data_IF_340392328738
#
_entry.id   IF_340392328738
#
_cell.length_a   1.000
_cell.length_b   1.000
_cell.length_c   1.000
_cell.angle_alpha   90.00
_cell.angle_beta   90.00
_cell.angle_gamma   90.00
#
_symmetry.space_group_name_H-M   'P 1'
#
loop_
_entity.id
_entity.type
_entity.pdbx_description
1 polymer ?
#
# COMPACT_ATOMS: atom_id res chain seq x y z
N UNK A 1 7.73 -30.52 58.63
CA UNK A 1 6.93 -28.99 58.08
C UNK A 1 5.90 -28.79 59.09
N UNK A 2 5.34 -28.10 59.59
CA UNK A 2 4.60 -27.50 60.36
C UNK A 2 3.17 -26.68 59.18
N UNK A 3 2.42 -27.13 59.98
CA UNK A 3 1.27 -27.00 58.30
C UNK A 3 0.88 -25.11 58.44
N UNK A 4 1.74 -24.62 58.24
CA UNK A 4 1.00 -23.25 58.51
C UNK A 4 -0.25 -23.02 58.40
N UNK A 5 -1.18 -23.44 57.04
CA UNK A 5 -2.09 -22.68 56.36
C UNK A 5 -3.15 -23.85 57.49
N UNK A 6 -2.90 -24.61 57.89
CA UNK A 6 -3.98 -25.52 58.76
C UNK A 6 -3.96 -25.20 60.20
N UNK A 7 -3.01 -24.47 60.34
CA UNK A 7 -3.32 -23.63 61.83
C UNK A 7 -3.79 -22.38 61.49
N UNK A 8 -3.82 -21.94 60.18
CA UNK A 8 -4.55 -20.58 60.05
C UNK A 8 -5.72 -20.48 58.62
N UNK A 9 -6.80 -21.43 59.04
CA UNK A 9 -7.60 -21.74 57.75
C UNK A 9 -8.23 -20.28 57.20
N UNK A 10 -8.29 -19.49 58.21
CA UNK A 10 -8.70 -17.82 57.58
C UNK A 10 -7.24 -16.81 56.77
N UNK A 11 -6.48 -17.43 56.61
CA UNK A 11 -5.40 -16.90 55.92
C UNK A 11 -5.84 -17.76 54.34
N UNK A 12 -5.75 -19.02 54.65
CA UNK A 12 -5.90 -19.79 53.55
C UNK A 12 -6.90 -19.56 52.21
N UNK A 13 -7.77 -19.16 52.87
CA UNK A 13 -9.64 -19.01 52.25
C UNK A 13 -9.07 -17.59 51.80
N UNK A 14 -8.23 -16.61 52.15
CA UNK A 14 -8.29 -15.54 51.49
C UNK A 14 -7.54 -15.41 50.77
N UNK A 15 -6.17 -16.56 51.04
CA UNK A 15 -5.42 -16.25 49.92
C UNK A 15 -6.03 -17.08 48.77
N UNK A 16 -6.89 -18.42 48.79
CA UNK A 16 -7.53 -18.73 47.50
C UNK A 16 -8.23 -18.30 47.39
N UNK A 17 -9.34 -17.00 47.39
CA UNK A 17 -9.85 -16.10 47.02
C UNK A 17 -9.27 -15.38 46.30
N UNK A 18 -8.25 -14.81 46.55
CA UNK A 18 -7.43 -13.79 45.53
C UNK A 18 -6.70 -14.23 44.43
N UNK A 19 -6.22 -15.77 44.35
CA UNK A 19 -6.10 -16.81 43.69
C UNK A 19 -7.26 -16.65 42.48
N UNK A 20 -8.19 -16.92 42.81
CA UNK A 20 -9.82 -16.83 41.92
C UNK A 20 -9.66 -15.63 41.63
N UNK A 21 -9.29 -14.83 42.03
CA UNK A 21 -10.20 -13.84 41.39
C UNK A 21 -9.32 -12.69 40.62
N UNK A 22 -7.21 -12.86 41.35
CA UNK A 22 -6.60 -13.06 39.93
C UNK A 22 -6.79 -13.63 38.29
N UNK A 23 -6.83 -15.31 39.22
CA UNK A 23 -6.84 -15.77 37.43
C UNK A 23 -8.44 -15.48 36.77
N UNK A 24 -9.64 -15.04 37.77
CA UNK A 24 -10.22 -15.05 36.63
C UNK A 24 -10.14 -13.59 35.76
N UNK A 25 -9.35 -12.41 36.44
CA UNK A 25 -9.31 -11.12 35.71
C UNK A 25 -7.95 -11.28 34.67
N UNK A 26 -7.39 -12.31 34.84
CA UNK A 26 -6.47 -12.56 33.85
C UNK A 26 -6.66 -13.58 32.60
N UNK A 27 -7.86 -14.33 32.68
CA UNK A 27 -8.26 -14.65 31.57
C UNK A 27 -9.35 -13.88 30.54
N UNK A 28 -9.90 -13.00 31.58
CA UNK A 28 -10.35 -11.91 30.53
C UNK A 28 -9.48 -10.78 29.97
N UNK A 29 -8.03 -10.95 30.26
CA UNK A 29 -7.18 -9.50 29.83
C UNK A 29 -6.41 -11.01 28.48
N UNK A 30 -6.47 -11.85 28.98
CA UNK A 30 -5.91 -12.83 27.98
C UNK A 30 -5.55 -12.36 26.49
N UNK A 31 -5.12 -12.34 25.40
CA UNK A 31 -5.26 -11.81 24.14
C UNK A 31 -5.66 -13.76 23.64
N UNK A 32 -6.24 -13.20 22.93
CA UNK A 32 -6.75 -14.82 22.16
C UNK A 32 -6.56 -14.54 20.68
N UNK A 33 -5.51 -15.32 20.53
CA UNK A 33 -5.00 -15.55 18.78
C UNK A 33 -5.71 -16.83 17.72
N UNK A 34 -6.24 -16.75 16.64
CA UNK A 34 -6.45 -17.47 15.93
C UNK A 34 -5.91 -18.99 15.46
N UNK A 35 -4.55 -18.70 15.66
CA UNK A 35 -3.70 -19.53 15.49
C UNK A 35 -2.39 -19.66 16.39
N UNK A 36 -1.93 -20.57 17.11
CA UNK A 36 -0.47 -20.54 17.56
C UNK A 36 0.48 -19.96 17.16
N UNK A 37 1.44 -18.31 17.79
CA UNK A 37 2.59 -17.91 16.62
C UNK A 37 3.58 -19.12 16.59
N UNK A 38 3.68 -20.30 15.87
CA UNK A 38 4.33 -20.84 15.79
C UNK A 38 4.90 -20.93 14.59
N UNK A 39 4.99 -19.77 14.02
CA UNK A 39 4.69 -19.41 12.22
C UNK A 39 6.76 -18.68 12.60
N UNK A 40 7.71 -18.91 11.89
CA UNK A 40 8.85 -17.61 12.10
C UNK A 40 8.29 -16.33 11.41
N UNK A 41 8.78 -15.36 12.27
CA UNK A 41 8.24 -14.45 11.94
C UNK A 41 9.04 -13.40 10.34
N UNK A 42 8.28 -13.11 9.62
CA UNK A 42 9.12 -12.61 8.29
C UNK A 42 8.33 -10.86 8.16
N UNK A 43 10.00 -10.79 7.61
CA UNK A 43 10.15 -9.01 7.09
C UNK A 43 9.23 -9.20 5.47
N UNK A 44 8.57 -8.67 4.84
CA UNK A 44 8.53 -8.66 3.56
C UNK A 44 8.29 -7.01 3.15
N UNK A 45 9.85 -7.05 1.83
CA UNK A 45 10.14 -5.90 0.96
C UNK A 45 9.40 -6.35 -0.68
N UNK A 46 8.71 -5.11 -0.96
CA UNK A 46 7.89 -5.39 -2.13
C UNK A 46 8.54 -3.64 -2.84
N UNK A 47 8.89 -4.27 -3.93
CA UNK A 47 8.62 -3.00 -5.34
C UNK A 47 8.44 -3.19 -7.07
N UNK A 48 8.51 -2.63 -8.01
CA UNK A 48 8.11 -2.83 -8.86
C UNK A 48 8.91 -2.21 -10.33
N UNK A 49 9.60 -3.10 -11.11
CA UNK A 49 9.98 -2.22 -11.96
C UNK A 49 9.42 -2.57 -13.57
N UNK A 50 8.52 -1.27 -13.52
CA UNK A 50 7.80 -1.19 -14.67
C UNK A 50 7.88 -1.61 -15.67
N UNK A 51 7.48 -2.43 -16.99
CA UNK A 51 7.85 -2.66 -18.14
C UNK A 51 8.99 -3.67 -18.08
N UNK A 52 9.84 -4.09 -16.42
CA UNK A 52 10.79 -4.97 -16.86
C UNK A 52 9.99 -6.59 -16.78
N UNK A 53 11.06 -7.85 -17.52
CA UNK A 53 10.53 -8.87 -17.49
C UNK A 53 10.96 -9.59 -15.91
N UNK A 54 10.59 -10.77 -15.83
CA UNK A 54 11.05 -11.64 -14.53
C UNK A 54 12.82 -11.51 -14.58
N UNK A 55 13.23 -11.71 -15.23
CA UNK A 55 14.86 -11.77 -15.18
C UNK A 55 15.61 -10.59 -15.20
N UNK A 56 14.86 -9.39 -16.14
CA UNK A 56 15.52 -7.87 -15.39
C UNK A 56 15.31 -7.98 -14.29
N UNK A 57 14.08 -7.83 -13.47
CA UNK A 57 13.72 -7.70 -12.22
C UNK A 57 15.06 -8.30 -11.10
N UNK A 58 15.09 -9.77 -11.63
CA UNK A 58 15.99 -10.18 -10.66
C UNK A 58 17.38 -10.02 -10.55
N UNK A 59 18.06 -9.28 -11.98
CA UNK A 59 19.18 -8.97 -12.00
C UNK A 59 19.46 -7.29 -11.12
N UNK A 60 18.24 -6.65 -11.76
CA UNK A 60 18.77 -5.50 -11.56
C UNK A 60 18.15 -4.61 -10.32
N UNK A 61 17.10 -5.70 -9.66
CA UNK A 61 16.58 -5.36 -8.28
C UNK A 61 16.67 -6.53 -7.20
N UNK A 62 16.26 -7.56 -7.72
CA UNK A 62 16.11 -8.50 -6.21
C UNK A 62 17.76 -8.78 -6.21
N UNK A 63 18.42 -8.51 -6.60
CA UNK A 63 20.40 -9.25 -6.44
C UNK A 63 20.90 -8.33 -5.80
N UNK A 64 20.71 -7.03 -5.96
CA UNK A 64 20.95 -6.05 -5.18
C UNK A 64 20.78 -5.68 -3.87
N UNK A 65 19.28 -5.99 -3.70
CA UNK A 65 19.10 -5.73 -2.16
C UNK A 65 19.07 -6.99 -1.78
N UNK A 66 18.80 -8.44 -2.06
CA UNK A 66 19.87 -9.35 -1.62
C UNK A 66 21.23 -9.72 -0.70
N UNK A 67 21.58 -9.25 -1.60
CA UNK A 67 23.03 -8.89 -1.57
C UNK A 67 23.40 -7.91 -0.18
N UNK A 68 22.72 -6.92 -0.04
CA UNK A 68 22.52 -6.03 1.03
C UNK A 68 21.88 -7.00 2.39
N UNK A 69 20.46 -7.03 2.24
CA UNK A 69 20.28 -7.91 3.36
C UNK A 69 20.29 -9.14 3.94
N UNK A 70 21.07 -9.35 3.57
CA UNK A 70 22.10 -10.52 3.31
C UNK A 70 22.79 -10.73 5.03
N UNK A 71 22.86 -11.16 5.79
CA UNK A 71 23.20 -11.34 7.39
C UNK A 71 22.59 -10.18 8.25
N UNK A 72 21.38 -9.71 7.82
CA UNK A 72 20.79 -9.37 8.65
C UNK A 72 20.39 -10.27 10.00
N UNK A 73 20.90 -9.77 11.07
CA UNK A 73 20.63 -10.68 12.47
C UNK A 73 19.59 -11.35 12.52
N UNK A 74 19.55 -12.40 13.00
CA UNK A 74 18.59 -13.38 13.36
C UNK A 74 18.29 -14.23 11.63
N UNK A 75 18.42 -13.54 10.72
CA UNK A 75 17.76 -14.45 9.41
C UNK A 75 18.04 -15.40 9.33
N UNK A 76 17.00 -16.18 9.23
CA UNK A 76 17.54 -17.91 8.81
C UNK A 76 17.23 -18.11 7.21
N UNK A 77 16.63 -17.52 6.57
CA UNK A 77 16.26 -17.62 5.32
C UNK A 77 15.58 -16.69 4.30
N UNK A 78 15.95 -15.90 3.06
CA UNK A 78 15.26 -15.53 2.37
C UNK A 78 14.94 -16.01 1.17
N UNK A 79 13.80 -15.40 0.57
CA UNK A 79 13.20 -16.06 -1.01
C UNK A 79 12.54 -14.71 -1.70
N UNK A 80 13.37 -14.78 -2.62
CA UNK A 80 12.49 -13.38 -3.60
C UNK A 80 11.78 -14.40 -5.12
N UNK A 81 10.48 -13.41 -5.25
CA UNK A 81 9.63 -13.92 -6.31
C UNK A 81 9.76 -12.54 -7.06
N UNK A 82 10.12 -12.91 -8.78
CA UNK A 82 10.26 -11.81 -9.26
C UNK A 82 9.41 -12.34 -10.56
N UNK A 83 7.99 -11.35 -11.07
CA UNK A 83 6.88 -11.48 -11.68
C UNK A 83 7.28 -11.09 -13.12
N UNK A 84 6.99 -11.35 -14.03
CA UNK A 84 6.82 -10.88 -15.62
C UNK A 84 5.95 -9.54 -15.86
N UNK A 85 5.48 -8.77 -14.55
CA UNK A 85 4.73 -8.00 -14.99
C UNK A 85 5.16 -7.08 -14.59
N UNK A 86 6.67 -7.08 -13.78
CA UNK A 86 7.95 -6.30 -13.44
C UNK A 86 7.76 -5.97 -11.76
N UNK A 87 7.11 -7.04 -11.26
CA UNK A 87 6.68 -7.01 -9.87
C UNK A 87 7.77 -7.95 -8.80
N UNK A 88 8.81 -7.23 -7.90
CA UNK A 88 9.32 -8.11 -6.71
C UNK A 88 8.76 -8.03 -5.36
N UNK A 89 8.77 -9.59 -4.66
CA UNK A 89 8.78 -9.50 -3.57
C UNK A 89 9.87 -10.09 -2.98
N UNK A 90 10.38 -9.51 -1.66
CA UNK A 90 11.83 -10.55 -0.98
C UNK A 90 11.05 -10.69 0.31
N UNK A 91 10.80 -11.80 0.89
CA UNK A 91 10.38 -12.71 2.41
C UNK A 91 11.65 -13.09 2.67
N UNK A 92 12.08 -11.99 3.90
CA UNK A 92 13.10 -12.42 4.63
C UNK A 92 12.32 -13.40 5.94
N UNK A 93 13.18 -14.17 6.55
CA UNK A 93 12.52 -14.84 7.67
C UNK A 93 13.38 -14.86 8.80
N UNK A 94 12.96 -14.69 10.14
CA UNK A 94 13.64 -14.68 11.19
C UNK A 94 13.10 -15.72 11.74
N UNK A 95 14.98 -15.99 12.69
CA UNK A 95 14.41 -17.21 14.25
C UNK A 95 12.95 -16.75 15.04
N UNK A 96 12.36 -18.19 15.79
CA UNK A 96 11.59 -17.70 17.00
C UNK A 96 11.83 -16.70 17.52
N UNK A 97 11.12 -15.80 17.92
CA UNK A 97 11.45 -14.81 19.25
C UNK A 97 11.99 -13.76 19.10
N UNK A 98 12.04 -13.58 17.73
CA UNK A 98 12.76 -12.03 17.11
C UNK A 98 11.94 -10.95 17.10
N UNK A 99 12.13 -9.55 18.07
CA UNK A 99 11.23 -8.92 17.50
C UNK A 99 11.93 -8.37 16.05
N UNK A 100 9.99 -8.56 15.98
CA UNK A 100 9.88 -8.13 14.17
C UNK A 100 9.92 -6.71 14.01
N UNK A 101 9.88 -5.80 15.14
CA UNK A 101 10.20 -4.38 15.23
C UNK A 101 11.43 -4.15 14.65
N UNK A 102 12.11 -4.58 15.31
CA UNK A 102 13.69 -4.63 15.57
C UNK A 102 14.35 -5.14 13.88
N UNK A 103 13.76 -6.06 13.95
CA UNK A 103 13.79 -7.04 12.42
C UNK A 103 13.78 -6.38 11.22
N UNK A 104 12.49 -5.59 11.14
CA UNK A 104 11.79 -4.58 10.28
C UNK A 104 13.09 -3.47 10.13
N UNK A 105 13.10 -3.08 11.29
CA UNK A 105 14.08 -1.69 11.02
C UNK A 105 15.28 -1.95 10.47
N UNK A 106 16.23 -3.17 10.61
CA UNK A 106 17.25 -3.33 10.53
C UNK A 106 17.29 -3.90 9.16
N UNK A 107 16.01 -4.41 8.63
CA UNK A 107 15.88 -4.73 7.55
C UNK A 107 15.62 -3.66 6.63
N UNK A 108 14.78 -3.07 7.09
CA UNK A 108 14.79 -1.45 6.18
C UNK A 108 15.88 -0.51 5.96
N UNK A 109 17.06 -0.60 6.82
CA UNK A 109 18.46 -0.09 6.95
C UNK A 109 19.29 -0.42 5.81
N UNK A 110 19.48 -2.44 5.55
CA UNK A 110 19.94 -2.58 4.90
C UNK A 110 19.52 -2.43 3.28
N UNK A 111 17.72 -2.23 3.26
CA UNK A 111 17.15 -2.27 1.98
C UNK A 111 17.49 -0.57 1.37
N UNK A 112 17.92 0.66 2.45
CA UNK A 112 17.59 1.82 2.11
C UNK A 112 19.64 1.92 1.62
N UNK A 113 20.42 1.29 2.15
CA UNK A 113 21.33 0.61 1.48
C UNK A 113 21.47 0.71 0.09
N UNK A 114 21.10 -0.16 -0.06
CA UNK A 114 20.70 -0.83 -1.57
C UNK A 114 20.04 -0.15 -2.59
N UNK A 115 19.38 1.31 -2.17
CA UNK A 115 18.93 2.21 -3.04
C UNK A 115 19.52 2.84 -4.11
N UNK A 116 20.95 3.27 -3.95
CA UNK A 116 21.90 3.85 -4.73
C UNK A 116 21.87 3.06 -5.95
N UNK A 117 22.11 1.93 -5.74
CA UNK A 117 22.75 0.88 -6.71
C UNK A 117 20.98 0.67 -7.99
N UNK A 118 19.96 1.22 -7.53
CA UNK A 118 18.50 0.13 -8.25
C UNK A 118 18.38 1.52 -8.87
N UNK A 119 18.01 1.01 -10.50
CA UNK A 119 17.18 1.86 -11.41
C UNK A 119 16.60 2.94 -11.00
N UNK A 120 16.53 4.24 -11.71
CA UNK A 120 16.00 5.00 -11.45
C UNK A 120 14.36 4.70 -11.22
N UNK A 121 13.74 4.27 -12.32
CA UNK A 121 12.13 4.10 -12.25
C UNK A 121 12.13 3.29 -10.90
N UNK A 122 12.46 2.48 -10.42
CA UNK A 122 12.51 1.31 -9.13
C UNK A 122 13.08 2.81 -7.82
N UNK A 123 13.75 3.59 -7.95
CA UNK A 123 13.99 4.09 -6.95
C UNK A 123 12.91 5.64 -6.88
N UNK A 124 11.99 6.06 -7.95
CA UNK A 124 10.91 6.93 -8.09
C UNK A 124 9.36 5.92 -7.41
N UNK A 125 9.35 4.57 -7.80
CA UNK A 125 8.28 3.62 -7.79
C UNK A 125 8.41 4.17 -6.00
N UNK A 126 10.01 3.92 -5.14
CA UNK A 126 10.05 3.32 -3.97
C UNK A 126 10.09 1.75 -3.86
N UNK A 127 10.71 1.80 -2.05
CA UNK A 127 10.73 -0.21 -1.85
C UNK A 127 10.27 -0.19 -0.54
N UNK A 128 9.38 -0.99 -0.52
CA UNK A 128 8.52 -1.02 1.23
C UNK A 128 9.18 -2.08 1.85
N UNK A 129 9.10 -1.49 2.71
CA UNK A 129 9.44 -2.87 3.69
C UNK A 129 8.67 -2.73 4.76
N UNK A 130 7.70 -3.83 4.94
CA UNK A 130 7.03 -3.86 6.37
C UNK A 130 5.98 -5.44 6.46
N UNK A 131 6.23 -5.70 7.84
CA UNK A 131 6.16 -6.56 8.84
C UNK A 131 4.93 -8.12 7.39
N UNK A 132 5.37 -9.06 7.31
CA UNK A 132 4.68 -9.89 6.80
C UNK A 132 4.23 -10.56 7.60
N UNK A 133 2.23 -9.98 7.72
CA UNK A 133 1.14 -10.04 8.46
C UNK A 133 1.16 -11.39 7.93
N UNK A 134 0.49 -12.44 8.92
CA UNK A 134 -0.53 -13.96 8.46
C UNK A 134 -1.86 -13.39 7.45
N UNK A 135 -2.31 -14.61 7.06
CA UNK A 135 -3.87 -14.66 6.50
C UNK A 135 -4.53 -14.00 7.04
N UNK A 136 -5.14 -13.29 6.47
CA UNK A 136 -6.57 -12.35 6.78
C UNK A 136 -7.29 -12.64 7.85
N UNK A 137 -7.99 -12.24 9.04
CA UNK A 137 -8.50 -12.59 9.70
C UNK A 137 -10.10 -12.59 9.51
N UNK A 138 -10.56 -11.90 8.84
CA UNK A 138 -11.36 -11.15 7.96
C UNK A 138 -11.56 -11.32 6.55
N UNK A 139 -12.54 -11.44 5.74
CA UNK A 139 -12.73 -11.19 4.43
C UNK A 139 -14.70 -10.16 4.20
N UNK A 140 -14.15 -9.28 3.89
CA UNK A 140 -15.59 -8.30 3.72
C UNK A 140 -15.16 -8.41 2.05
N UNK A 141 -16.55 -8.86 1.76
CA UNK A 141 -16.68 -8.60 0.32
C UNK A 141 -17.98 -7.13 -0.15
N UNK A 142 -17.63 -6.48 -0.83
CA UNK A 142 -18.54 -5.03 -1.32
C UNK A 142 -18.91 -5.69 -2.68
N UNK A 143 -20.39 -5.82 -3.34
CA UNK A 143 -20.50 -6.23 -4.71
C UNK A 143 -21.58 -5.40 -4.92
N UNK A 144 -22.09 -5.45 -5.91
CA UNK A 144 -22.87 -4.71 -7.02
C UNK A 144 -24.30 -5.39 -7.01
N UNK A 145 -25.49 -5.54 -6.26
CA UNK A 145 -26.53 -6.38 -6.74
C UNK A 145 -27.07 -6.68 -8.19
N UNK A 146 -27.27 -5.22 -8.54
CA UNK A 146 -27.58 -4.82 -10.33
C UNK A 146 -26.98 -4.54 -11.39
N UNK A 147 -25.22 -5.23 -11.24
CA UNK A 147 -24.18 -4.99 -11.82
C UNK A 147 -24.15 -3.34 -12.29
N UNK A 148 -24.79 -2.53 -11.89
CA UNK A 148 -24.60 -0.97 -11.63
C UNK A 148 -22.82 -0.51 -11.67
N UNK A 149 -22.03 -1.11 -10.61
CA UNK A 149 -20.97 -0.61 -11.10
C UNK A 149 -19.65 -1.60 -11.12
N UNK A 150 -18.50 -1.37 -11.62
CA UNK A 150 -17.68 -2.32 -11.67
C UNK A 150 -16.68 -2.63 -10.52
N UNK A 151 -16.05 -3.44 -10.60
CA UNK A 151 -14.98 -4.15 -9.74
C UNK A 151 -13.87 -2.77 -9.02
N UNK A 152 -13.37 -2.27 -10.41
CA UNK A 152 -12.65 -1.19 -10.18
C UNK A 152 -13.59 -0.02 -9.40
N UNK A 153 -14.50 0.31 -9.65
CA UNK A 153 -15.67 1.36 -8.87
C UNK A 153 -15.17 0.47 -7.27
N UNK A 154 -15.71 -0.27 -7.02
CA UNK A 154 -15.99 -0.74 -5.83
C UNK A 154 -14.54 -0.96 -5.57
N UNK A 155 -13.69 -1.50 -5.98
CA UNK A 155 -12.04 -1.49 -5.27
C UNK A 155 -11.65 0.11 -4.81
N UNK A 156 -11.80 1.56 -6.04
CA UNK A 156 -11.41 2.62 -5.89
C UNK A 156 -12.50 3.23 -4.33
N UNK A 157 -13.82 2.14 -4.46
CA UNK A 157 -14.89 3.16 -3.10
C UNK A 157 -14.31 2.57 -1.48
N UNK A 158 -13.85 1.06 -2.16
CA UNK A 158 -13.36 0.86 -0.79
C UNK A 158 -12.22 1.41 0.07
N UNK A 159 -10.87 1.73 -0.94
CA UNK A 159 -10.20 2.23 -0.71
C UNK A 159 -9.82 3.59 -0.29
N UNK A 160 -11.34 4.44 -0.66
CA UNK A 160 -11.15 5.95 -0.16
C UNK A 160 -11.49 5.93 1.31
N UNK A 161 -13.23 4.91 1.09
CA UNK A 161 -13.93 5.18 2.16
C UNK A 161 -14.05 4.16 3.51
N UNK A 162 -13.37 3.26 3.19
CA UNK A 162 -12.92 1.66 4.09
C UNK A 162 -11.93 1.43 4.56
N UNK A 163 -10.96 1.20 3.87
CA UNK A 163 -9.41 1.32 4.25
C UNK A 163 -9.51 2.05 5.23
N UNK A 164 -8.99 3.16 5.41
CA UNK A 164 -8.63 3.67 6.56
C UNK A 164 -9.44 4.01 7.95
N UNK A 165 -10.55 3.72 7.91
CA UNK A 165 -11.55 3.57 8.68
C UNK A 165 -11.61 1.95 9.22
N UNK A 166 -11.11 0.78 8.58
CA UNK A 166 -10.92 -0.62 9.36
C UNK A 166 -8.97 -0.23 9.78
N UNK A 167 -8.31 0.15 9.29
CA UNK A 167 -6.77 0.53 9.61
C UNK A 167 -7.13 1.37 10.93
N UNK A 168 -7.79 2.12 11.27
CA UNK A 168 -7.76 2.94 12.88
C UNK A 168 -8.17 1.84 14.12
N UNK A 169 -8.68 0.65 13.79
CA UNK A 169 -8.71 -0.25 14.68
C UNK A 169 -7.92 -0.73 15.42
N UNK A 170 -8.06 -0.59 16.46
CA UNK A 170 -6.95 -1.27 17.47
C UNK A 170 -6.66 -2.41 17.49
N UNK A 171 -5.74 -3.36 16.92
CA UNK A 171 -5.48 -4.59 16.82
C UNK A 171 -5.50 -4.83 15.23
N UNK A 172 -5.56 -4.03 14.39
CA UNK A 172 -5.59 -4.28 12.89
C UNK A 172 -4.05 -4.11 12.93
N UNK A 173 -3.45 -4.41 11.90
CA UNK A 173 -2.08 -4.51 11.76
C UNK A 173 -2.29 -4.32 10.38
N UNK A 174 -2.91 -4.34 8.88
CA UNK A 174 -3.40 -4.43 7.72
C UNK A 174 -4.37 -4.72 7.23
N UNK A 175 -4.70 -3.23 6.15
CA UNK A 175 -6.19 -3.80 5.26
C UNK A 175 -5.73 -4.13 4.02
N UNK A 176 -5.86 -4.96 3.54
CA UNK A 176 -5.48 -5.35 1.74
C UNK A 176 -6.41 -5.43 0.96
N UNK A 177 -6.83 -4.80 -0.35
CA UNK A 177 -7.79 -4.80 -1.01
C UNK A 177 -7.00 -6.41 -2.01
N UNK A 178 -8.19 -6.98 -2.29
CA UNK A 178 -7.93 -8.02 -3.53
C UNK A 178 -9.15 -7.65 -4.71
N UNK A 179 -8.38 -7.94 -5.74
CA UNK A 179 -9.59 -8.36 -7.17
C UNK A 179 -9.67 -6.95 -7.39
N UNK A 180 -9.05 -6.19 -7.29
CA UNK A 180 -9.03 -4.64 -8.02
C UNK A 180 -8.00 -3.79 -7.83
N UNK A 181 -7.69 -2.56 -8.85
CA UNK A 181 -6.91 -1.64 -8.77
C UNK A 181 -7.06 0.04 -8.90
N UNK A 182 -6.84 0.41 -8.85
CA UNK A 182 -6.80 2.37 -8.40
C UNK A 182 -6.49 2.29 -9.99
N UNK A 183 -7.57 3.60 -9.87
CA UNK A 183 -7.59 4.29 -11.45
C UNK A 183 -6.48 4.78 -11.66
N UNK A 184 -6.38 5.10 -13.09
CA UNK A 184 -5.08 5.48 -13.52
C UNK A 184 -5.41 6.17 -14.96
N UNK A 185 -5.12 7.32 -15.23
CA UNK A 185 -5.01 7.83 -16.42
C UNK A 185 -4.18 6.60 -17.49
N UNK A 186 -4.76 6.04 -18.61
CA UNK A 186 -4.50 4.87 -19.50
C UNK A 186 -4.02 6.00 -20.90
N UNK A 187 -3.11 6.03 -21.30
CA UNK A 187 -2.43 5.85 -22.73
C UNK A 187 -2.47 5.03 -23.46
N UNK A 188 -2.66 4.60 -24.90
CA UNK A 188 -2.76 3.59 -25.54
C UNK A 188 -1.99 4.40 -26.92
N UNK A 189 -0.59 4.04 -27.29
CA UNK A 189 0.13 4.95 -28.08
C UNK A 189 -0.09 4.00 -28.92
N UNK A 190 -0.03 5.28 -30.26
CA UNK A 190 -0.28 4.03 -32.00
C UNK A 190 1.16 3.88 -32.34
N UNK A 191 2.29 3.07 -31.80
CA UNK A 191 3.46 2.75 -32.70
C UNK A 191 3.94 3.64 -34.48
N UNK A 192 2.82 3.18 -35.30
CA UNK A 192 3.00 3.82 -36.54
C UNK A 192 2.70 5.37 -36.89
N UNK A 193 1.98 5.70 -36.00
CA UNK A 193 2.14 7.44 -35.81
C UNK A 193 3.42 7.86 -35.43
N UNK A 194 3.33 7.46 -34.29
CA UNK A 194 4.67 7.75 -33.24
C UNK A 194 6.21 7.50 -34.73
N UNK A 195 6.26 7.12 -35.17
CA UNK A 195 7.66 6.81 -36.29
C UNK A 195 6.98 7.56 -37.07
N UNK A 196 6.00 8.21 -37.39
CA UNK A 196 5.58 9.22 -38.65
C UNK A 196 6.36 10.54 -38.48
N UNK A 197 6.04 10.54 -37.01
CA UNK A 197 6.04 12.08 -36.19
C UNK A 197 7.78 12.29 -35.82
N UNK A 198 8.88 10.80 -35.79
CA UNK A 198 9.94 10.61 -35.13
C UNK A 198 9.77 10.94 -33.81
N UNK A 199 9.10 10.43 -32.90
CA UNK A 199 8.63 10.71 -31.36
C UNK A 199 8.84 9.13 -31.05
N UNK A 200 9.82 9.33 -30.00
CA UNK A 200 9.42 7.68 -28.91
C UNK A 200 8.70 7.89 -28.01
N UNK A 201 8.74 7.01 -26.76
CA UNK A 201 8.08 6.50 -25.85
C UNK A 201 8.71 7.20 -24.83
N UNK A 202 9.69 7.70 -24.42
CA UNK A 202 10.15 8.70 -23.71
C UNK A 202 10.09 9.72 -24.05
N UNK A 203 9.92 10.13 -25.20
CA UNK A 203 9.69 11.51 -25.25
C UNK A 203 8.19 12.10 -24.95
N UNK A 204 7.11 10.93 -24.94
CA UNK A 204 5.67 10.89 -24.35
C UNK A 204 6.31 11.02 -22.78
N UNK A 205 6.54 10.29 -22.39
CA UNK A 205 6.92 10.05 -20.86
C UNK A 205 7.14 11.86 -20.37
N UNK A 206 8.30 12.01 -20.84
CA UNK A 206 8.99 13.34 -20.73
C UNK A 206 8.33 14.25 -20.77
N UNK A 207 7.12 14.73 -21.81
CA UNK A 207 6.45 15.67 -22.11
C UNK A 207 5.37 15.10 -20.79
N UNK A 208 4.72 14.03 -20.77
CA UNK A 208 3.64 14.31 -18.98
C UNK A 208 4.08 14.61 -18.08
N UNK A 209 5.64 14.59 -17.68
CA UNK A 209 6.51 14.41 -16.58
C UNK A 209 6.69 15.69 -16.33
N UNK A 210 6.91 16.84 -17.83
CA UNK A 210 6.95 17.92 -17.39
C UNK A 210 5.55 19.12 -16.92
N UNK A 211 4.91 18.57 -18.41
CA UNK A 211 3.38 19.25 -18.30
C UNK A 211 2.30 19.00 -17.08
N UNK A 212 2.69 17.34 -16.26
CA UNK A 212 1.65 17.27 -15.24
C UNK A 212 2.30 17.35 -13.90
N UNK A 213 3.15 18.42 -13.82
CA UNK A 213 3.90 18.58 -12.64
C UNK A 213 3.04 19.86 -11.68
N UNK A 214 3.54 19.54 -10.50
CA UNK A 214 2.94 20.19 -9.22
C UNK A 214 3.83 21.65 -9.19
N UNK A 215 3.89 22.90 -10.22
CA UNK A 215 4.88 23.75 -9.57
C UNK A 215 4.85 24.97 -8.82
N UNK A 216 5.40 25.21 -7.71
CA UNK A 216 4.92 26.46 -6.39
C UNK A 216 5.19 28.02 -7.72
N UNK A 217 4.19 28.64 -8.03
CA UNK A 217 4.15 29.90 -7.96
C UNK A 217 4.65 30.72 -7.66
N UNK A 218 4.85 30.45 -6.33
CA UNK A 218 5.76 31.79 -5.52
C UNK A 218 4.56 32.35 -4.98
N UNK A 219 5.25 34.00 -4.40
CA UNK A 219 4.64 34.85 -3.99
C UNK A 219 4.91 36.20 -4.87
N UNK A 220 3.98 37.27 -5.41
CA UNK A 220 4.27 38.62 -5.47
C UNK A 220 4.21 39.44 -4.70
N UNK A 221 4.88 40.57 -4.61
CA UNK A 221 4.79 41.51 -3.72
C UNK A 221 5.31 41.08 -2.37
N UNK A 222 6.11 39.65 -1.70
CA UNK A 222 6.66 39.57 -1.05
C UNK A 222 7.90 40.04 -0.53
N UNK A 223 8.36 40.59 0.65
CA UNK A 223 9.85 40.88 0.92
C UNK A 223 11.05 39.92 0.54
N UNK A 224 12.00 40.47 -0.30
CA UNK A 224 12.03 42.14 -0.34
C UNK A 224 11.62 42.60 -1.41
N UNK A 225 10.39 43.56 -1.31
CA UNK A 225 9.95 44.10 -2.34
C UNK A 225 9.91 46.08 -1.88
N UNK A 226 10.02 46.70 -3.14
CA UNK A 226 10.11 47.93 -3.24
C UNK A 226 9.14 48.63 -2.08
N UNK A 227 9.29 50.03 -1.67
CA UNK A 227 8.52 50.24 -0.88
C UNK A 227 7.36 50.80 -1.52
N UNK A 228 6.04 50.84 -0.74
CA UNK A 228 5.02 51.07 -1.30
C UNK A 228 3.89 49.74 -1.25
N UNK A 229 4.53 48.52 -1.20
CA UNK A 229 3.40 47.31 -1.64
C UNK A 229 2.99 46.48 -0.20
N UNK A 230 1.75 47.07 -0.17
CA UNK A 230 1.03 46.58 0.90
C UNK A 230 0.29 45.55 0.85
N UNK A 231 0.37 44.83 -0.35
CA UNK A 231 -0.53 43.55 -0.57
C UNK A 231 0.41 42.58 -1.03
N UNK A 232 0.15 41.35 -0.54
CA UNK A 232 1.31 39.85 -1.26
C UNK A 232 0.14 39.06 -1.69
N UNK A 233 0.65 38.75 -2.69
CA UNK A 233 -0.66 37.67 -3.55
C UNK A 233 0.36 36.29 -3.67
N UNK A 234 -0.46 34.89 -3.71
CA UNK A 234 -0.12 33.92 -3.90
C UNK A 234 -0.14 33.75 -5.33
N UNK A 235 0.74 33.41 -6.07
CA UNK A 235 0.46 32.71 -7.61
C UNK A 235 0.34 31.07 -7.29
N UNK A 236 -1.30 30.87 -7.91
CA UNK A 236 -1.58 29.20 -8.08
C UNK A 236 -1.28 28.66 -10.01
N UNK A 237 -0.57 28.09 -9.77
CA UNK A 237 -0.37 27.36 -11.18
C UNK A 237 -1.34 26.25 -11.28
N UNK A 238 -1.46 26.02 -13.04
CA UNK A 238 -2.45 25.12 -12.87
C UNK A 238 -1.56 23.83 -12.24
N UNK A 239 -2.74 23.04 -11.44
CA UNK A 239 -2.72 21.67 -10.38
C UNK A 239 -2.27 20.59 -11.57
N UNK A 240 -1.85 19.46 -10.94
CA UNK A 240 -2.15 18.32 -11.48
C UNK A 240 -3.27 18.32 -12.73
N UNK A 241 -3.13 17.41 -13.99
CA UNK A 241 -3.84 16.97 -14.95
C UNK A 241 -5.19 16.21 -14.62
N UNK A 242 -6.49 16.44 -14.56
CA UNK A 242 -7.42 15.32 -13.74
C UNK A 242 -8.18 14.95 -15.36
N UNK A 243 -8.69 15.60 -16.51
CA UNK A 243 -9.83 15.49 -17.01
C UNK A 243 -8.73 14.58 -18.51
N UNK A 244 -9.39 13.84 -19.11
CA UNK A 244 -9.13 13.24 -20.11
C UNK A 244 -8.56 14.33 -21.44
N UNK A 245 -9.47 15.38 -21.35
CA UNK A 245 -8.90 16.39 -22.29
C UNK A 245 -7.81 16.89 -21.97
N UNK A 246 -7.67 17.33 -20.68
CA UNK A 246 -6.04 18.23 -19.99
C UNK A 246 -4.75 16.96 -20.81
N UNK A 247 -5.02 15.94 -20.35
CA UNK A 247 -3.97 14.42 -21.10
C UNK A 247 -4.08 14.57 -22.47
N UNK A 248 -4.92 14.38 -23.39
CA UNK A 248 -5.26 14.79 -24.63
C UNK A 248 -4.05 16.06 -25.32
N UNK A 249 -4.44 16.60 -24.94
CA UNK A 249 -4.10 18.57 -25.37
C UNK A 249 -2.49 18.61 -25.02
N UNK A 250 -1.69 17.50 -23.90
CA UNK A 250 -0.24 17.96 -23.43
C UNK A 250 0.33 17.56 -25.26
N UNK A 251 1.11 18.79 -25.27
CA UNK A 251 2.30 19.04 -26.81
C UNK A 251 3.26 18.11 -26.34
N UNK A 252 3.89 16.99 -27.95
CA UNK A 252 4.86 16.33 -27.48
C UNK A 252 5.67 17.00 -28.41
N UNK A 253 5.13 17.94 -29.48
CA UNK A 253 6.07 18.79 -30.43
C UNK A 253 5.96 19.79 -30.92
N UNK A 254 6.75 21.22 -31.05
CA UNK A 254 6.14 22.56 -31.99
C UNK A 254 7.46 22.00 -32.66
N UNK A 255 6.91 22.56 -34.10
CA UNK A 255 7.95 23.13 -34.74
C UNK A 255 7.90 24.04 -35.52
N UNK A 256 9.09 24.91 -35.80
CA UNK A 256 8.66 26.62 -36.60
C UNK A 256 7.85 26.37 -37.49
N UNK A 257 6.42 27.30 -37.24
CA UNK A 257 5.24 27.42 -38.04
C UNK A 257 3.88 26.41 -37.71
N UNK A 258 3.72 27.17 -36.00
CA UNK A 258 2.70 26.71 -35.35
C UNK A 258 2.08 25.56 -35.52
N UNK A 259 2.59 24.24 -36.39
CA UNK A 259 2.45 23.14 -35.92
C UNK A 259 2.45 22.17 -34.55
N UNK A 260 1.62 22.33 -33.62
CA UNK A 260 2.02 21.75 -32.62
C UNK A 260 1.29 19.81 -32.40
N UNK A 261 2.44 19.13 -32.47
CA UNK A 261 1.89 17.54 -32.18
C UNK A 261 1.47 17.41 -30.90
N UNK A 262 0.11 17.04 -30.62
CA UNK A 262 -0.55 16.93 -29.41
C UNK A 262 -0.33 15.06 -28.74
N UNK A 263 -0.75 14.79 -27.57
CA UNK A 263 -0.72 13.53 -27.21
C UNK A 263 -2.23 12.80 -28.07
N UNK A 264 -3.12 13.62 -28.18
CA UNK A 264 -4.30 12.66 -28.76
C UNK A 264 -3.78 12.86 -29.98
N UNK A 265 -2.87 12.90 -31.22
CA UNK A 265 -2.57 12.70 -32.01
C UNK A 265 -2.02 11.62 -32.49
N UNK A 266 -0.87 10.87 -31.45
CA UNK A 266 -0.46 9.77 -31.50
C UNK A 266 -0.78 9.03 -30.16
N UNK A 267 -1.54 8.90 -29.42
CA UNK A 267 -2.44 8.03 -28.37
C UNK A 267 -3.44 8.22 -28.36
N UNK A 268 -4.30 7.48 -27.22
CA UNK A 268 -6.13 7.48 -27.09
C UNK A 268 -5.58 6.86 -25.33
N UNK A 269 -6.32 8.73 -24.79
CA UNK A 269 -6.43 8.41 -24.01
C UNK A 269 -7.76 8.16 -23.00
N UNK A 270 -7.90 7.58 -21.88
CA UNK A 270 -9.03 6.49 -21.35
C UNK A 270 -8.60 6.45 -19.93
N UNK A 271 -9.81 6.66 -18.95
CA UNK A 271 -9.45 6.49 -17.40
C UNK A 271 -9.77 4.78 -17.96
N UNK A 272 -8.40 4.42 -16.96
CA UNK A 272 -8.55 2.81 -17.04
C UNK A 272 -8.27 2.51 -15.01
N UNK A 273 -7.42 1.48 -14.89
CA UNK A 273 -6.77 0.67 -14.21
C UNK A 273 -5.60 0.67 -14.12
N UNK A 274 -4.83 1.35 -13.07
CA UNK A 274 -3.21 0.76 -12.79
C UNK A 274 -3.00 -0.82 -13.05
N UNK A 275 -3.73 -1.34 -12.52
CA UNK A 275 -3.52 -2.67 -13.09
C UNK A 275 -5.00 -3.38 -13.78
N UNK A 276 -4.58 -4.54 -14.60
CA UNK A 276 -5.53 -5.55 -14.65
C UNK A 276 -5.48 -6.73 -15.09
N UNK A 277 -4.47 -7.39 -13.85
CA UNK A 277 -3.65 -8.52 -13.39
C UNK A 277 -4.64 -9.16 -12.93
N UNK A 278 -5.74 -8.51 -11.74
CA UNK A 278 -6.72 -9.26 -11.12
C UNK A 278 -8.02 -8.36 -11.25
N UNK A 279 -8.91 -9.21 -11.00
CA UNK A 279 -10.38 -8.84 -10.89
C UNK A 279 -11.33 -9.62 -9.97
N UNK A 280 -12.00 -9.01 -8.71
CA UNK A 280 -12.65 -9.37 -7.35
C UNK A 280 -14.18 -9.72 -8.02
N UNK A 281 -14.53 -10.40 -7.79
CA UNK A 281 -16.02 -11.09 -8.06
C UNK A 281 -16.59 -11.87 -6.76
N UNK A 282 -17.57 -12.18 -6.77
CA UNK A 282 -18.65 -12.10 -5.77
C UNK A 282 -19.89 -13.47 -6.35
N UNK A 283 -19.90 -14.55 -6.28
CA UNK A 283 -21.23 -15.45 -6.61
C UNK A 283 -20.89 -15.27 -8.29
N UNK A 284 -20.41 -14.44 -8.92
CA UNK A 284 -20.01 -14.29 -10.69
C UNK A 284 -20.69 -12.41 -10.98
N UNK A 285 -21.03 -11.76 -9.86
CA UNK A 285 -20.99 -10.31 -9.51
C UNK A 285 -19.80 -9.98 -9.84
N UNK A 286 -19.96 -8.57 -10.25
CA UNK A 286 -18.36 -7.70 -9.78
C UNK A 286 -18.28 -7.56 -8.11
N UNK A 287 -17.22 -7.83 -7.38
CA UNK A 287 -17.00 -7.23 -6.28
C UNK A 287 -15.30 -7.01 -5.87
N UNK A 288 -15.62 -6.03 -5.08
CA UNK A 288 -14.57 -5.73 -4.46
C UNK A 288 -14.06 -6.15 -3.08
N UNK A 289 -13.07 -7.16 -2.71
CA UNK A 289 -12.65 -7.99 -1.49
C UNK A 289 -11.86 -7.41 -0.74
N UNK A 290 -12.00 -7.39 0.52
CA UNK A 290 -11.27 -6.25 1.65
C UNK A 290 -10.65 -7.18 2.93
N UNK A 291 -9.72 -7.31 2.76
CA UNK A 291 -9.11 -8.25 4.15
C UNK A 291 -8.12 -7.59 4.95
N UNK A 292 -8.85 -8.07 6.17
CA UNK A 292 -8.35 -7.09 7.43
C UNK A 292 -6.93 -8.42 8.12
N UNK A 293 -5.63 -7.95 8.16
CA UNK A 293 -4.76 -8.58 9.02
C UNK A 293 -5.15 -8.46 10.48
N UNK A 294 -4.84 -9.13 11.58
CA UNK A 294 -4.35 -8.59 12.97
C UNK A 294 -3.41 -8.12 12.96
N UNK A 295 -2.86 -7.16 13.97
CA UNK A 295 -1.64 -7.11 14.46
C UNK A 295 -0.94 -8.35 15.19
N UNK A 296 0.36 -8.54 15.22
CA UNK A 296 0.55 -9.95 15.81
C UNK A 296 0.48 -9.60 17.91
N UNK A 297 -0.34 -10.75 18.87
CA UNK A 297 -0.24 -10.27 20.07
C UNK A 297 -1.78 -9.59 20.15
N UNK A 298 -2.62 -9.47 19.33
CA UNK A 298 -3.80 -8.78 19.45
C UNK A 298 -4.97 -9.44 19.40
N UNK A 299 -5.91 -9.47 20.17
CA UNK A 299 -6.93 -10.12 20.53
C UNK A 299 -7.97 -10.07 19.13
N UNK A 300 -7.91 -11.47 18.70
CA UNK A 300 -8.80 -11.71 17.26
C UNK A 300 -10.11 -11.43 17.03
N UNK A 301 -11.01 -12.29 18.46
CA UNK A 301 -12.10 -11.81 18.88
C UNK A 301 -12.46 -10.26 18.82
N UNK A 302 -11.96 -9.29 19.44
CA UNK A 302 -12.06 -7.93 19.77
C UNK A 302 -11.79 -6.93 18.29
N UNK A 303 -10.63 -7.83 17.13
CA UNK A 303 -10.59 -7.22 16.10
C UNK A 303 -11.39 -7.36 14.87
N UNK A 304 -12.35 -8.34 15.52
CA UNK A 304 -12.96 -9.53 14.58
C UNK A 304 -14.71 -8.59 14.57
N UNK A 305 -15.27 -8.22 16.22
CA UNK A 305 -16.40 -7.65 16.31
C UNK A 305 -16.40 -6.43 16.15
N UNK A 306 -15.36 -5.75 16.28
CA UNK A 306 -15.23 -4.24 16.05
C UNK A 306 -15.29 -3.79 14.62
N UNK A 307 -14.44 -4.58 14.15
CA UNK A 307 -14.74 -4.22 12.40
C UNK A 307 -15.85 -5.15 11.28
N UNK A 308 -16.52 -5.63 12.03
CA UNK A 308 -17.47 -5.85 11.72
C UNK A 308 -18.80 -4.67 11.76
N UNK A 309 -18.66 -4.22 13.36
CA UNK A 309 -19.45 -3.16 13.75
C UNK A 309 -18.91 -1.60 12.71
N UNK A 310 -17.66 -1.80 12.58
CA UNK A 310 -17.37 -0.48 11.77
C UNK A 310 -18.16 -0.73 10.00
N UNK A 311 -18.11 -1.96 9.45
CA UNK A 311 -18.66 -2.19 8.44
C UNK A 311 -19.93 -1.89 7.87
N UNK A 312 -20.70 -2.31 8.84
CA UNK A 312 -22.25 -2.60 9.50
C UNK A 312 -22.62 -0.39 9.66
N UNK A 313 -21.86 0.19 10.22
CA UNK A 313 -22.15 1.67 10.03
C UNK A 313 -21.68 2.43 8.89
N UNK A 314 -20.05 1.62 8.21
CA UNK A 314 -20.41 2.05 6.74
C UNK A 314 -21.37 1.93 5.52
N UNK A 315 -22.21 0.52 5.79
CA UNK A 315 -22.68 -0.29 4.74
C UNK A 315 -24.09 0.52 4.14
N UNK A 316 -24.43 1.38 5.65
CA UNK A 316 -25.64 2.60 5.72
C UNK A 316 -25.13 3.75 4.54
N UNK A 317 -23.88 4.01 4.34
CA UNK A 317 -23.89 5.00 3.61
C UNK A 317 -23.31 4.71 2.19
N UNK A 318 -23.47 3.34 1.71
CA UNK A 318 -23.12 2.64 0.53
C UNK A 318 -24.00 3.44 -0.57
N UNK A 319 -23.58 3.93 -1.66
CA UNK A 319 -23.99 4.26 -2.94
C UNK A 319 -25.37 3.07 -3.63
N UNK A 320 -26.66 3.74 -3.26
CA UNK A 320 -27.56 2.38 -4.17
C UNK A 320 -27.20 1.92 -5.25
#
# INVERSE_FOLDING_TARGET
MDNFFVRRPIVAIVLSIFMVIIGGLSILSTPIAQYPEIAPPIVQIQTSYRGANALNVEQAVATPIEQKVNGVENMLYMQSTNTGDGSMSLSVTFDMGTDLDNATMLTQNRVASATSTLPVDVKNTGVTTKKSLSMPLLLFSIYSPNNTYDSNFLTNYANINIVDALSRIKGVGEVVIFGGSNYAMRIWVKPDILAKYKLTIPDIMNAIKEQNSIAPGGKFGAPPAEDGNEFTYNVTLKDRLIDIEDFENIILKSNIGNQQVRLKDVATVALGTESYASKGGLNGKPAGTIGVKQMPGSNALEVAAESKRVMDELSKKFPQ
#
